data_IF_146860951998
#
_entry.id   IF_146860951998
#
_cell.length_a   1.000
_cell.length_b   1.000
_cell.length_c   1.000
_cell.angle_alpha   90.00
_cell.angle_beta   90.00
_cell.angle_gamma   90.00
#
_symmetry.space_group_name_H-M   'P 1'
#
loop_
_entity.id
_entity.type
_entity.pdbx_description
1 polymer ?
#
# COMPACT_ATOMS: atom_id res chain seq x y z
N UNK A 1 7.62 -3.01 7.05
CA UNK A 1 6.34 -2.15 6.23
C UNK A 1 6.76 -1.47 5.20
N UNK A 2 6.09 -0.69 4.46
CA UNK A 2 6.83 0.43 3.42
C UNK A 2 6.65 1.01 3.82
N UNK A 3 8.49 1.42 3.67
CA UNK A 3 8.71 2.76 3.74
C UNK A 3 9.26 3.98 2.71
N UNK A 4 9.25 5.14 2.97
CA UNK A 4 9.36 6.01 1.72
C UNK A 4 11.16 5.79 1.37
N UNK A 5 11.55 5.30 1.93
CA UNK A 5 13.34 4.98 1.09
C UNK A 5 13.22 3.92 0.56
N UNK A 6 12.21 2.84 0.19
CA UNK A 6 11.71 1.87 -0.66
C UNK A 6 11.64 3.20 -2.29
N UNK A 7 11.00 3.87 -2.54
CA UNK A 7 10.47 4.79 -3.37
C UNK A 7 11.59 5.28 -3.76
N UNK A 8 12.55 6.28 -2.89
CA UNK A 8 13.85 6.35 -3.28
C UNK A 8 15.04 5.12 -3.91
N UNK A 9 15.17 4.37 -3.20
CA UNK A 9 15.58 3.37 -3.57
C UNK A 9 15.37 2.86 -5.36
N UNK A 10 13.76 3.18 -5.76
CA UNK A 10 13.26 2.61 -6.57
C UNK A 10 13.62 3.72 -7.60
N UNK A 11 13.36 4.79 -7.23
CA UNK A 11 13.83 6.08 -8.23
C UNK A 11 15.79 5.87 -8.63
N UNK A 12 16.92 5.61 -7.50
CA UNK A 12 17.53 5.43 -7.55
C UNK A 12 18.37 4.35 -8.77
N UNK A 13 17.80 2.98 -9.06
CA UNK A 13 18.45 2.04 -9.42
C UNK A 13 17.21 1.40 -10.61
N UNK A 14 17.51 1.85 -11.54
CA UNK A 14 17.11 2.19 -13.02
C UNK A 14 16.51 -0.20 -13.05
N UNK A 15 17.59 -0.72 -12.71
CA UNK A 15 17.48 -2.08 -13.10
C UNK A 15 16.33 -2.85 -12.32
N UNK A 16 15.48 -1.83 -11.20
CA UNK A 16 14.46 -2.94 -10.46
C UNK A 16 13.32 -2.33 -11.43
N UNK A 17 12.23 -3.50 -11.03
CA UNK A 17 10.95 -3.17 -11.97
C UNK A 17 10.20 -2.02 -11.36
N UNK A 18 9.57 -1.12 -12.01
CA UNK A 18 8.43 -0.32 -11.94
C UNK A 18 6.78 -0.99 -11.29
N UNK A 19 6.99 -2.27 -10.56
CA UNK A 19 6.33 -2.38 -9.76
C UNK A 19 5.97 -2.35 -8.16
N UNK A 20 5.06 -2.08 -7.60
CA UNK A 20 4.80 -2.16 -6.42
C UNK A 20 3.41 -3.03 -6.00
N UNK A 21 3.67 -3.93 -5.29
CA UNK A 21 2.30 -4.91 -4.37
C UNK A 21 2.29 -4.32 -3.57
N UNK A 22 1.11 -3.47 -2.69
CA UNK A 22 0.98 -3.03 -1.58
C UNK A 22 -0.85 -3.15 -1.05
N UNK A 23 -0.76 -4.52 -0.48
CA UNK A 23 -1.92 -4.82 -0.20
C UNK A 23 -2.79 -4.46 1.18
N UNK A 24 -3.92 -3.70 0.66
CA UNK A 24 -4.97 -2.78 1.86
C UNK A 24 -5.45 -3.99 2.76
N UNK A 25 -5.91 -4.91 1.81
CA UNK A 25 -6.75 -5.52 2.34
C UNK A 25 -8.20 -5.06 2.23
N UNK A 26 -8.63 -4.31 3.14
CA UNK A 26 -9.90 -3.62 3.55
C UNK A 26 -9.73 -1.98 3.42
N UNK A 27 -11.09 -1.50 2.81
CA UNK A 27 -10.89 0.05 2.89
C UNK A 27 -11.50 0.40 4.30
N UNK A 28 -12.30 -0.39 5.39
CA UNK A 28 -12.35 0.05 6.81
C UNK A 28 -11.62 -0.12 7.84
N UNK A 29 -11.32 0.92 8.57
CA UNK A 29 -10.07 1.16 9.39
C UNK A 29 -10.63 -0.49 10.79
N UNK A 30 -12.30 -0.46 10.80
CA UNK A 30 -12.64 -1.44 12.02
C UNK A 30 -12.60 -2.49 11.26
N UNK A 31 -12.59 -2.95 9.91
CA UNK A 31 -12.11 -3.96 9.69
C UNK A 31 -10.54 -4.58 9.73
N UNK A 32 -9.60 -3.50 8.79
CA UNK A 32 -8.51 -3.43 9.16
C UNK A 32 -8.18 -3.70 10.53
N UNK A 33 -8.30 -2.98 11.82
CA UNK A 33 -7.92 -3.49 13.51
C UNK A 33 -8.46 -5.12 13.45
N UNK A 34 -10.04 -5.96 13.15
CA UNK A 34 -10.11 -7.04 13.25
C UNK A 34 -9.45 -7.69 13.05
N UNK A 35 -9.07 -7.53 11.40
CA UNK A 35 -7.65 -8.34 10.74
C UNK A 35 -6.47 -8.41 11.56
N UNK A 36 -6.30 -7.71 12.31
CA UNK A 36 -5.30 -7.17 12.96
C UNK A 36 -3.87 -6.37 12.27
N UNK A 37 -4.34 -5.84 11.36
CA UNK A 37 -3.70 -4.90 10.46
C UNK A 37 -3.25 -3.71 10.98
N UNK A 38 -1.83 -3.52 11.23
CA UNK A 38 -0.56 -2.65 11.69
C UNK A 38 -1.23 -0.89 11.42
N UNK A 39 -2.31 -1.11 10.49
CA UNK A 39 -2.22 0.01 9.90
C UNK A 39 -3.45 0.51 9.52
N UNK A 40 -4.31 1.68 9.37
CA UNK A 40 -5.54 2.23 8.84
C UNK A 40 -5.39 2.46 7.19
N UNK A 41 -6.60 3.01 7.00
CA UNK A 41 -6.97 3.61 5.22
C UNK A 41 -5.57 5.04 5.33
N UNK A 42 -5.65 5.83 6.07
CA UNK A 42 -4.74 6.89 6.20
C UNK A 42 -3.15 6.81 5.90
N UNK A 43 -3.07 5.75 6.71
CA UNK A 43 -1.56 5.23 6.61
C UNK A 43 -1.26 4.46 5.46
N UNK A 44 -2.17 3.59 4.35
CA UNK A 44 -2.12 2.91 3.62
C UNK A 44 -2.28 4.62 1.91
N UNK A 45 -3.23 5.33 2.14
CA UNK A 45 -3.04 6.52 1.38
C UNK A 45 -1.85 7.33 1.20
N UNK A 46 -1.20 7.74 2.49
CA UNK A 46 0.21 8.12 2.73
C UNK A 46 1.11 7.57 2.00
N UNK A 47 0.77 6.13 2.34
CA UNK A 47 2.33 5.43 1.31
C UNK A 47 1.68 5.34 -0.01
N UNK A 48 0.57 5.10 -0.62
CA UNK A 48 0.33 5.38 -2.04
C UNK A 48 0.87 6.72 -2.28
N UNK A 49 0.43 8.00 -1.78
CA UNK A 49 0.81 9.06 -2.40
C UNK A 49 2.06 9.54 -2.24
N UNK A 50 3.46 8.68 -1.70
CA UNK A 50 4.49 8.51 -1.80
C UNK A 50 5.31 7.62 -2.95
N UNK A 51 4.17 6.61 -3.40
CA UNK A 51 4.44 6.44 -4.86
C UNK A 51 4.22 7.09 -5.83
N UNK A 52 3.01 7.80 -5.46
CA UNK A 52 2.18 8.49 -6.97
C UNK A 52 3.34 10.06 -7.13
N UNK A 53 3.71 9.89 -6.01
CA UNK A 53 4.94 11.06 -6.38
C UNK A 53 6.27 10.50 -6.75
N UNK A 54 6.58 9.57 -7.10
CA UNK A 54 7.99 9.59 -7.76
C UNK A 54 8.19 9.85 -9.19
N UNK A 55 9.34 9.97 -9.12
CA UNK A 55 9.62 10.71 -10.75
C UNK A 55 9.89 9.20 -11.66
N UNK A 56 9.72 8.11 -11.24
CA UNK A 56 9.31 6.94 -12.05
C UNK A 56 7.72 6.61 -12.16
N UNK A 57 7.19 6.01 -13.21
CA UNK A 57 6.08 5.66 -13.44
C UNK A 57 6.02 4.37 -12.72
N UNK A 58 5.13 4.32 -11.68
CA UNK A 58 4.93 2.96 -10.93
C UNK A 58 3.59 2.09 -10.97
N UNK A 59 3.70 1.14 -11.29
CA UNK A 59 2.12 0.56 -11.28
C UNK A 59 2.06 -0.15 -9.83
N UNK A 60 0.93 0.14 -9.23
CA UNK A 60 0.14 -0.28 -8.32
C UNK A 60 -0.76 -1.35 -8.09
N UNK A 61 -0.54 -2.24 -7.49
CA UNK A 61 -1.43 -3.26 -7.13
C UNK A 61 -1.96 -3.63 -5.42
N UNK A 62 -2.98 -4.41 -5.20
CA UNK A 62 -3.25 -4.73 -4.23
C UNK A 62 -4.31 -5.07 -4.25
N UNK A 63 -4.30 -5.82 -2.81
CA UNK A 63 -5.75 -7.43 -2.55
C UNK A 63 -6.69 -6.49 -1.60
N UNK A 64 -7.76 -7.27 -2.11
CA UNK A 64 -8.71 -6.92 -1.51
C UNK A 64 -9.31 -7.99 -1.06
N UNK A 65 -9.96 -8.19 0.37
CA UNK A 65 -10.96 -9.13 1.07
C UNK A 65 -12.12 -8.51 0.91
N UNK A 66 -13.46 -9.45 0.41
CA UNK A 66 -14.61 -8.88 0.95
C UNK A 66 -15.09 -10.00 1.84
N UNK A 67 -16.68 -9.47 1.99
CA UNK A 67 -17.16 -10.32 3.08
C UNK A 67 -16.62 -10.86 4.91
N UNK A 68 -15.72 -9.99 4.75
CA UNK A 68 -14.75 -10.57 6.58
C UNK A 68 -15.70 -10.36 7.69
N UNK A 69 -15.58 -11.52 8.32
CA UNK A 69 -16.55 -11.53 9.04
C UNK A 69 -16.47 -10.13 10.20
N UNK A 70 -18.04 -9.34 10.33
CA UNK A 70 -18.65 -8.47 11.25
C UNK A 70 -17.90 -7.21 9.66
N UNK A 71 -17.99 -7.92 8.68
CA UNK A 71 -18.39 -6.34 7.45
C UNK A 71 -19.56 -6.02 7.40
N UNK A 72 -20.24 -4.77 7.24
CA UNK A 72 -21.18 -3.98 7.16
C UNK A 72 -21.26 -2.74 6.07
#
# INVERSE_FOLDING_TARGET
DFHPDIVSALEEYPNLCDWVHLPVQSGSDRILKAMRRGHNSEDYLRRVESIKNSRRRLSLTSDIIVGFPGET
#
